data_IF_568106261670
#
_entry.id   IF_568106261670
#
_cell.length_a   1.000
_cell.length_b   1.000
_cell.length_c   1.000
_cell.angle_alpha   90.00
_cell.angle_beta   90.00
_cell.angle_gamma   90.00
#
_symmetry.space_group_name_H-M   'P 1'
#
loop_
_entity.id
_entity.type
_entity.pdbx_description
1 polymer ?
#
# COMPACT_ATOMS: atom_id res chain seq x y z
N UNK A 1 -5.98 1.74 -22.69
CA UNK A 1 -4.62 1.50 -22.68
C UNK A 1 -4.57 0.86 -21.30
N UNK A 2 -5.09 0.96 -20.26
CA UNK A 2 -4.68 0.13 -18.51
C UNK A 2 -5.68 -1.27 -18.49
N UNK A 3 -6.57 -1.20 -19.67
CA UNK A 3 -8.00 -2.80 -19.76
C UNK A 3 -7.27 -3.47 -20.23
N UNK A 4 -6.17 -2.85 -21.58
CA UNK A 4 -5.95 -3.75 -22.21
C UNK A 4 -4.44 -4.73 -21.83
N UNK A 5 -3.93 -3.42 -21.41
CA UNK A 5 -2.27 -3.99 -20.62
C UNK A 5 -2.59 -4.86 -19.11
N UNK A 6 -4.00 -4.76 -18.38
CA UNK A 6 -4.15 -5.88 -17.33
C UNK A 6 -5.41 -6.94 -18.16
N UNK A 7 -5.79 -7.22 -19.21
CA UNK A 7 -6.12 -7.90 -20.33
C UNK A 7 -4.52 -8.84 -20.70
N UNK A 8 -3.84 -8.17 -21.19
CA UNK A 8 -2.78 -8.66 -22.00
C UNK A 8 -2.11 -9.82 -20.58
N UNK A 9 -1.62 -8.83 -19.76
CA UNK A 9 -0.92 -9.49 -18.26
C UNK A 9 -1.70 -10.61 -17.82
N UNK A 10 -3.67 -10.47 -17.85
CA UNK A 10 -4.08 -11.66 -17.37
C UNK A 10 -4.28 -13.04 -18.43
N UNK A 11 -3.75 -12.81 -19.05
CA UNK A 11 -3.74 -13.64 -20.74
C UNK A 11 -2.56 -14.45 -20.50
N UNK A 12 -1.62 -13.78 -20.58
CA UNK A 12 -0.19 -14.33 -20.20
C UNK A 12 0.11 -15.03 -18.82
N UNK A 13 -0.88 -14.15 -17.87
CA UNK A 13 -0.08 -15.41 -16.83
C UNK A 13 -1.46 -16.71 -17.03
N UNK A 14 -2.50 -16.64 -17.64
CA UNK A 14 -3.20 -17.94 -17.92
C UNK A 14 -2.55 -19.06 -18.81
N UNK A 15 -1.95 -18.22 -19.88
CA UNK A 15 -0.75 -18.99 -21.05
C UNK A 15 0.26 -19.69 -20.41
N UNK A 16 1.03 -19.00 -19.44
CA UNK A 16 2.31 -19.30 -18.86
C UNK A 16 2.14 -19.58 -17.27
N UNK A 17 1.22 -20.46 -17.23
CA UNK A 17 1.26 -20.36 -15.67
C UNK A 17 2.28 -20.77 -14.90
N UNK A 18 3.46 -21.31 -15.45
CA UNK A 18 4.77 -21.96 -14.78
C UNK A 18 5.58 -20.36 -14.44
N UNK A 19 5.43 -19.20 -15.05
CA UNK A 19 5.80 -18.18 -15.14
C UNK A 19 5.66 -17.63 -13.88
N UNK A 20 4.11 -17.28 -14.08
CA UNK A 20 3.17 -16.18 -12.99
C UNK A 20 3.61 -16.18 -11.95
N UNK A 21 4.16 -17.72 -11.09
CA UNK A 21 4.76 -17.86 -9.54
C UNK A 21 6.09 -16.64 -9.65
N UNK A 22 6.95 -17.14 -10.70
CA UNK A 22 8.19 -16.27 -10.17
C UNK A 22 8.25 -14.74 -10.75
N UNK A 23 7.15 -14.17 -11.72
CA UNK A 23 6.65 -13.39 -11.20
C UNK A 23 6.60 -12.96 -10.01
N UNK A 24 5.29 -12.93 -9.41
CA UNK A 24 4.68 -12.67 -8.55
C UNK A 24 5.89 -12.29 -7.29
N UNK A 25 7.04 -13.67 -7.47
CA UNK A 25 8.03 -13.71 -6.47
C UNK A 25 8.99 -12.69 -6.30
N UNK A 26 9.29 -12.17 -8.04
CA UNK A 26 9.56 -11.05 -8.62
C UNK A 26 9.30 -10.24 -7.70
N UNK A 27 8.26 -9.72 -8.20
CA UNK A 27 7.54 -8.00 -7.55
C UNK A 27 7.48 -8.22 -6.22
N UNK A 28 7.32 -9.28 -5.36
CA UNK A 28 7.09 -9.00 -4.34
C UNK A 28 8.62 -8.48 -3.10
N UNK A 29 9.43 -8.63 -3.93
CA UNK A 29 10.98 -8.24 -3.36
C UNK A 29 11.30 -6.82 -4.14
N UNK A 30 10.66 -6.56 -5.06
CA UNK A 30 11.02 -5.62 -5.97
C UNK A 30 11.01 -3.44 -5.46
N UNK A 31 9.80 -3.62 -4.03
CA UNK A 31 10.22 -2.46 -3.08
C UNK A 31 11.41 -2.61 -2.01
N UNK A 32 12.08 -3.63 -2.12
CA UNK A 32 13.50 -3.98 -1.20
C UNK A 32 14.25 -2.92 -1.20
N UNK A 33 14.34 -2.29 -1.99
CA UNK A 33 15.01 -0.87 -2.77
C UNK A 33 14.72 0.53 -1.67
N UNK A 34 13.58 0.42 -1.32
CA UNK A 34 12.83 1.42 -1.15
C UNK A 34 13.43 1.13 0.64
N UNK A 35 13.02 -0.29 1.23
CA UNK A 35 13.65 -0.55 2.64
C UNK A 35 14.91 -0.28 3.38
N UNK A 36 15.56 -0.47 1.78
CA UNK A 36 17.07 -0.17 1.74
C UNK A 36 17.30 1.67 2.24
N UNK A 37 16.32 2.76 1.49
CA UNK A 37 16.63 3.77 1.34
C UNK A 37 15.45 4.01 2.87
N UNK A 38 15.41 3.56 3.74
CA UNK A 38 14.17 4.14 4.84
C UNK A 38 15.54 3.73 5.80
N UNK A 39 15.88 2.52 5.81
CA UNK A 39 17.39 2.62 7.05
C UNK A 39 18.25 3.32 6.16
N UNK A 40 18.92 3.90 5.16
CA UNK A 40 20.00 4.80 4.90
C UNK A 40 19.57 6.37 5.55
N UNK A 41 18.27 6.87 5.28
CA UNK A 41 17.54 7.75 6.23
C UNK A 41 17.41 8.19 7.35
N UNK A 42 17.35 6.85 8.04
CA UNK A 42 17.66 6.53 9.43
C UNK A 42 19.01 6.82 10.13
N UNK A 43 19.69 6.10 9.37
CA UNK A 43 21.07 6.31 9.53
C UNK A 43 21.54 7.55 9.49
N UNK A 44 21.36 8.22 8.79
CA UNK A 44 21.62 9.74 8.38
C UNK A 44 21.15 10.88 9.43
N UNK A 45 19.63 10.38 9.40
CA UNK A 45 19.04 11.43 11.20
C UNK A 45 19.55 10.86 12.16
N UNK A 46 20.40 9.53 12.50
CA UNK A 46 20.61 9.71 13.57
C UNK A 46 22.58 10.47 13.78
N UNK A 47 22.92 10.58 12.47
CA UNK A 47 24.33 10.91 12.16
C UNK A 47 23.97 12.68 12.46
N UNK A 48 23.28 13.26 12.92
CA UNK A 48 22.45 14.76 12.50
C UNK A 48 22.99 15.52 11.13
N UNK A 49 23.20 14.30 10.24
CA UNK A 49 22.67 14.91 8.92
C UNK A 49 21.88 15.36 8.22
N UNK A 50 21.41 16.35 7.35
CA UNK A 50 20.35 16.59 6.59
C UNK A 50 19.75 15.79 5.99
N UNK A 51 18.59 14.89 6.58
CA UNK A 51 17.61 14.08 5.78
C UNK A 51 17.47 14.07 4.50
N UNK A 52 17.45 13.41 3.34
CA UNK A 52 16.82 13.70 2.38
C UNK A 52 15.78 12.45 1.91
N UNK A 53 14.81 12.71 1.21
CA UNK A 53 13.62 12.47 0.25
C UNK A 53 14.01 10.49 0.13
N UNK A 54 13.54 10.17 0.89
CA UNK A 54 13.84 7.79 1.24
C UNK A 54 12.77 7.76 0.48
N UNK A 55 11.80 8.45 -0.47
CA UNK A 55 10.69 7.78 -1.04
C UNK A 55 11.04 7.83 -2.66
N UNK A 56 12.37 8.28 -2.71
CA UNK A 56 12.78 8.58 -3.89
C UNK A 56 12.13 8.37 -5.33
N UNK A 57 11.85 7.44 -5.81
CA UNK A 57 10.87 7.22 -7.25
C UNK A 57 9.79 6.93 -7.38
N UNK A 58 9.16 7.60 -6.34
CA UNK A 58 7.41 7.44 -5.99
C UNK A 58 7.14 8.79 -5.43
N UNK A 59 6.67 9.52 -6.64
CA UNK A 59 5.57 11.05 -6.65
C UNK A 59 5.26 11.35 -5.25
N UNK A 60 4.62 10.20 -5.16
CA UNK A 60 3.74 10.43 -3.26
C UNK A 60 3.83 8.96 -2.65
N UNK A 61 4.07 9.50 -1.28
CA UNK A 61 4.00 8.50 -0.07
C UNK A 61 3.18 7.35 -0.12
N UNK A 62 1.96 7.99 -0.97
CA UNK A 62 0.46 7.26 -0.59
C UNK A 62 1.00 5.93 -1.55
N UNK A 63 1.34 6.99 -2.98
CA UNK A 63 2.21 5.56 -4.33
C UNK A 63 2.61 4.19 -3.64
N UNK A 64 3.35 4.86 -2.94
CA UNK A 64 4.35 4.01 -2.49
C UNK A 64 3.91 2.89 -1.33
N UNK A 65 2.83 3.60 -0.19
CA UNK A 65 2.01 2.70 0.57
C UNK A 65 1.02 1.92 -0.29
N UNK A 66 0.31 2.12 -1.38
CA UNK A 66 -0.24 1.13 -2.35
C UNK A 66 -0.01 0.08 -3.32
N UNK A 67 1.63 0.90 -3.90
CA UNK A 67 2.71 -0.40 -3.73
C UNK A 67 2.87 -1.35 -3.65
N UNK A 68 3.01 -1.13 -2.20
CA UNK A 68 3.82 -1.87 -1.33
C UNK A 68 2.77 -3.09 -0.78
N UNK A 69 1.53 -2.96 -0.46
CA UNK A 69 0.05 -3.57 0.08
C UNK A 69 0.09 -5.13 -0.54
N UNK A 70 0.38 -5.06 -1.73
CA UNK A 70 0.19 -6.28 -2.74
C UNK A 70 1.49 -7.13 -2.78
N UNK A 71 2.39 -6.35 -2.95
CA UNK A 71 4.11 -6.95 -2.36
C UNK A 71 4.48 -7.77 -1.29
N UNK A 72 3.25 -7.30 0.27
CA UNK A 72 3.76 -7.64 1.73
C UNK A 72 3.05 -8.86 1.54
N UNK A 73 1.58 -9.12 0.91
CA UNK A 73 0.66 -10.07 0.83
C UNK A 73 1.51 -11.53 0.08
N UNK A 74 2.47 -10.76 -1.54
CA UNK A 74 2.74 -12.09 -2.28
C UNK A 74 4.47 -12.54 -1.30
N UNK A 75 4.80 -11.63 -0.75
CA UNK A 75 6.18 -12.26 0.25
C UNK A 75 5.06 -13.05 1.18
N UNK A 76 4.53 -13.21 1.76
CA UNK A 76 3.80 -14.04 3.29
C UNK A 76 3.46 -15.27 2.37
N UNK A 77 2.81 -15.18 1.10
CA UNK A 77 2.24 -16.51 0.30
C UNK A 77 3.55 -17.21 -0.31
N UNK A 78 4.63 -16.37 -0.41
CA UNK A 78 6.03 -17.64 -0.66
C UNK A 78 5.66 -18.07 -2.12
N UNK A 79 5.59 -17.79 -3.14
CA UNK A 79 5.48 -17.77 -4.56
C UNK A 79 6.72 -18.48 -5.26
N UNK A 80 6.82 -19.48 -6.13
CA UNK A 80 7.90 -19.99 -6.77
C UNK A 80 9.38 -20.55 -5.82
N UNK A 81 10.53 -19.21 -6.33
CA UNK A 81 11.46 -19.37 -5.64
C UNK A 81 11.51 -19.02 -4.36
N UNK A 82 10.75 -18.36 -3.58
CA UNK A 82 10.18 -18.23 -2.22
C UNK A 82 10.03 -19.02 -1.18
N UNK A 83 9.35 -20.34 -2.31
CA UNK A 83 8.72 -21.92 -1.25
C UNK A 83 9.44 -22.40 -0.58
N UNK A 84 9.16 -23.00 0.48
CA UNK A 84 9.63 -23.77 1.03
C UNK A 84 9.89 -25.06 -0.20
N UNK A 85 11.03 -25.89 -0.07
CA UNK A 85 11.26 -26.98 -1.04
C UNK A 85 11.84 -28.03 -0.54
N UNK A 86 11.21 -29.01 -0.76
CA UNK A 86 11.59 -30.43 0.04
C UNK A 86 12.94 -30.59 -0.41
N UNK A 87 13.50 -30.58 -1.38
CA UNK A 87 15.19 -30.89 -2.21
C UNK A 87 15.93 -29.61 -1.92
N UNK A 88 15.83 -28.47 -1.48
CA UNK A 88 17.08 -27.93 -1.02
C UNK A 88 17.65 -28.31 0.50
N UNK A 89 18.74 -27.30 0.36
CA UNK A 89 19.55 -27.43 1.09
C UNK A 89 18.45 -26.71 2.68
N UNK A 90 18.25 -27.34 4.01
CA UNK A 90 17.76 -27.18 5.06
C UNK A 90 18.13 -25.45 5.51
N UNK A 91 19.90 -25.18 5.39
CA UNK A 91 20.28 -23.96 5.82
C UNK A 91 19.48 -22.90 4.39
N UNK A 92 19.30 -23.12 3.55
CA UNK A 92 18.63 -22.05 2.08
C UNK A 92 17.41 -21.90 2.94
N UNK A 93 16.40 -22.58 3.10
CA UNK A 93 15.55 -22.59 3.51
C UNK A 93 15.10 -22.13 4.67
N UNK A 94 16.12 -22.32 5.89
CA UNK A 94 15.77 -21.28 6.50
C UNK A 94 16.33 -19.82 6.01
N UNK A 95 17.50 -19.53 5.50
CA UNK A 95 17.34 -18.15 5.51
C UNK A 95 16.59 -17.73 4.14
N UNK A 96 16.03 -18.31 3.34
CA UNK A 96 15.07 -17.55 2.51
C UNK A 96 13.68 -17.29 3.77
N UNK A 97 13.60 -18.21 4.47
CA UNK A 97 12.60 -17.54 5.12
C UNK A 97 13.03 -16.22 6.32
N UNK A 98 14.04 -16.35 6.89
CA UNK A 98 14.49 -15.38 7.86
C UNK A 98 14.56 -14.03 6.58
N UNK A 99 14.96 -14.26 5.33
CA UNK A 99 15.39 -12.82 4.65
C UNK A 99 13.63 -12.20 4.35
N UNK A 100 12.84 -13.08 4.04
CA UNK A 100 11.31 -13.20 3.99
C UNK A 100 10.75 -12.38 5.46
N UNK A 101 11.23 -12.33 6.75
CA UNK A 101 10.56 -11.88 7.40
C UNK A 101 11.06 -10.99 7.79
N UNK A 102 12.39 -10.72 7.09
CA UNK A 102 13.08 -8.95 7.82
C UNK A 102 12.56 -7.92 6.59
N UNK A 103 12.62 -8.55 5.52
CA UNK A 103 12.00 -7.48 4.39
C UNK A 103 10.25 -7.18 4.34
N UNK A 104 9.69 -7.80 5.15
CA UNK A 104 8.02 -7.86 5.41
C UNK A 104 8.33 -7.53 6.51
N UNK A 105 9.03 -7.07 7.13
CA UNK A 105 9.10 -6.11 8.77
C UNK A 105 9.83 -5.28 8.13
N UNK A 106 10.31 -5.04 7.24
CA UNK A 106 10.79 -3.70 6.50
C UNK A 106 9.57 -2.90 6.02
N UNK A 107 9.11 -3.73 5.22
CA UNK A 107 7.77 -2.84 4.66
C UNK A 107 7.05 -2.60 5.42
N UNK A 108 5.89 -3.44 6.57
CA UNK A 108 5.40 -3.00 7.10
C UNK A 108 6.00 -1.38 8.17
N UNK A 109 7.50 -1.67 8.72
CA UNK A 109 7.97 -0.75 9.00
C UNK A 109 7.71 0.72 8.16
N UNK A 110 7.69 0.94 6.70
CA UNK A 110 7.59 1.63 5.97
C UNK A 110 6.32 2.60 6.25
N UNK A 111 5.04 1.37 6.22
CA UNK A 111 3.89 1.68 6.35
C UNK A 111 3.78 2.40 7.73
N UNK A 112 4.43 2.47 9.03
CA UNK A 112 3.94 2.93 10.03
C UNK A 112 5.13 4.01 9.79
N UNK A 113 5.91 4.38 9.53
CA UNK A 113 6.61 5.55 9.17
C UNK A 113 6.00 6.80 8.08
N UNK A 114 4.95 6.26 7.08
CA UNK A 114 4.20 7.04 6.22
C UNK A 114 3.38 7.47 7.01
N UNK A 115 2.62 6.38 8.44
CA UNK A 115 1.44 6.76 8.28
C UNK A 115 0.48 6.22 7.87
N UNK A 116 0.31 5.55 7.26
CA UNK A 116 -0.50 4.55 6.32
C UNK A 116 -1.46 3.43 6.81
N UNK A 117 -2.32 4.41 7.56
CA UNK A 117 -3.51 3.94 8.32
C UNK A 117 -4.28 3.15 7.48
N UNK A 118 -4.79 3.50 6.41
CA UNK A 118 -6.12 2.81 5.65
C UNK A 118 -5.06 1.52 4.83
N UNK A 119 -4.09 1.76 4.70
CA UNK A 119 -3.11 0.09 4.05
C UNK A 119 -2.89 -0.85 5.51
N UNK A 120 -2.64 -0.59 6.75
CA UNK A 120 -2.23 -1.25 8.05
C UNK A 120 -3.92 -1.74 8.24
N UNK A 121 -5.02 -1.06 8.27
CA UNK A 121 -6.43 -1.48 8.61
C UNK A 121 -6.60 -2.37 7.37
N UNK A 122 -6.69 -2.23 6.25
CA UNK A 122 -6.75 -3.63 4.95
C UNK A 122 -6.18 -4.62 5.73
N UNK A 123 -5.09 -4.55 5.48
CA UNK A 123 -3.63 -6.19 6.33
C UNK A 123 -4.47 -6.47 7.08
N UNK A 124 -4.90 -6.00 8.02
CA UNK A 124 -5.17 -6.01 9.75
C UNK A 124 -6.66 -7.11 8.76
N UNK A 125 -7.68 -6.27 7.99
CA UNK A 125 -9.37 -6.59 7.72
C UNK A 125 -8.82 -8.01 6.81
N UNK A 126 -7.74 -7.83 6.10
CA UNK A 126 -7.51 -9.19 5.40
C UNK A 126 -7.06 -10.36 6.03
N UNK A 127 -5.95 -9.97 6.91
CA UNK A 127 -5.47 -11.05 7.61
C UNK A 127 -7.14 -11.86 8.75
N UNK A 128 -7.77 -10.70 9.70
CA UNK A 128 -8.73 -11.42 9.87
C UNK A 128 -10.10 -12.01 9.21
N UNK A 129 -10.18 -12.04 7.69
CA UNK A 129 -10.95 -12.35 7.00
C UNK A 129 -10.33 -13.77 6.59
N UNK A 130 -8.92 -14.00 6.37
CA UNK A 130 -8.13 -15.24 6.24
C UNK A 130 -8.82 -16.32 7.33
N UNK A 131 -8.46 -15.53 8.79
CA UNK A 131 -8.58 -16.10 9.86
C UNK A 131 -9.71 -16.90 10.40
N UNK A 132 -10.84 -15.57 10.01
CA UNK A 132 -12.34 -16.30 10.14
C UNK A 132 -12.95 -17.79 8.80
N UNK A 133 -12.21 -17.41 8.00
CA UNK A 133 -12.85 -17.94 6.56
C UNK A 133 -12.40 -19.31 6.53
N UNK A 134 -10.70 -19.90 6.29
CA UNK A 134 -9.64 -20.01 5.86
C UNK A 134 -8.64 -21.04 7.08
N UNK A 135 -9.92 -21.52 7.96
CA UNK A 135 -8.92 -22.66 9.26
C UNK A 135 -7.45 -23.31 8.73
N UNK A 136 -7.73 -23.78 7.48
CA UNK A 136 -6.80 -24.27 6.91
C UNK A 136 -5.14 -23.78 6.63
N UNK A 137 -5.12 -22.24 6.87
CA UNK A 137 -4.78 -21.53 6.94
C UNK A 137 -4.03 -20.52 8.11
N UNK A 138 -4.30 -21.43 9.24
CA UNK A 138 -3.93 -20.64 10.24
C UNK A 138 -2.41 -20.63 10.37
N UNK A 139 -1.98 -22.08 10.51
CA UNK A 139 -0.46 -21.94 10.73
C UNK A 139 0.60 -20.86 9.54
N UNK A 140 -0.28 -20.58 8.51
CA UNK A 140 0.65 -19.28 8.03
C UNK A 140 0.28 -17.95 8.41
N UNK A 141 -0.30 -18.10 9.02
CA UNK A 141 -0.64 -16.54 9.78
C UNK A 141 0.14 -16.31 10.64
N UNK A 142 1.39 -17.14 11.00
CA UNK A 142 2.26 -16.96 12.09
C UNK A 142 3.23 -15.81 11.81
N UNK A 143 3.58 -16.36 10.12
CA UNK A 143 4.35 -15.13 10.23
C UNK A 143 4.01 -13.82 9.62
N UNK A 144 2.65 -13.51 8.93
CA UNK A 144 1.88 -12.04 9.02
C UNK A 144 1.84 -11.31 10.47
N UNK A 145 1.48 -12.26 11.32
CA UNK A 145 1.60 -11.54 12.96
C UNK A 145 2.52 -11.50 12.98
N UNK A 146 3.51 -12.51 13.55
CA UNK A 146 5.03 -11.94 13.77
C UNK A 146 5.68 -10.82 13.25
N UNK A 147 5.79 -10.51 11.60
CA UNK A 147 5.67 -8.99 10.87
C UNK A 147 5.53 -7.90 11.65
N UNK A 148 3.71 -7.83 11.72
CA UNK A 148 3.04 -7.05 12.10
C UNK A 148 3.67 -6.40 13.41
N UNK A 149 3.64 -7.27 14.49
CA UNK A 149 4.52 -7.43 15.87
C UNK A 149 6.12 -6.85 15.67
N UNK A 150 6.57 -7.49 15.24
CA UNK A 150 8.06 -6.50 15.19
C UNK A 150 7.88 -5.68 14.85
N UNK A 151 7.07 -5.08 13.63
CA UNK A 151 7.51 -3.73 13.40
C UNK A 151 6.73 -2.90 13.72
N UNK A 152 5.85 -3.23 14.82
CA UNK A 152 4.90 -2.36 15.47
C UNK A 152 6.52 -2.01 16.84
N UNK A 153 7.16 -3.01 17.24
CA UNK A 153 7.72 -2.80 18.21
C UNK A 153 8.90 -1.94 17.73
N UNK A 154 9.82 -2.26 16.67
CA UNK A 154 10.75 -2.04 16.03
C UNK A 154 10.47 -0.22 15.67
N UNK A 155 8.97 -0.13 15.27
CA UNK A 155 8.65 1.38 15.30
C UNK A 155 8.11 2.14 16.60
N UNK A 156 8.02 2.05 17.63
CA UNK A 156 7.86 2.43 18.78
C UNK A 156 9.22 2.54 19.54
N UNK A 157 10.34 1.82 19.45
CA UNK A 157 11.35 1.95 19.88
C UNK A 157 12.14 2.59 19.18
N UNK A 158 11.99 3.50 17.73
CA UNK A 158 12.72 4.01 17.01
C UNK A 158 12.19 5.41 17.74
N UNK A 159 10.85 5.31 17.43
CA UNK A 159 10.01 7.18 17.57
C UNK A 159 10.35 7.24 19.02
N UNK A 160 10.48 6.64 19.96
CA UNK A 160 10.73 6.80 21.08
C UNK A 160 12.09 7.12 22.04
N UNK A 161 13.04 6.63 21.44
CA UNK A 161 14.29 6.46 21.77
C UNK A 161 15.60 6.57 20.91
N UNK A 162 14.76 6.85 19.78
CA UNK A 162 16.19 7.16 18.67
C UNK A 162 15.62 8.67 17.77
N UNK A 163 14.66 8.47 17.21
CA UNK A 163 14.43 9.71 16.27
C UNK A 163 12.98 10.07 16.53
N UNK A 164 12.61 10.89 17.10
CA UNK A 164 11.28 11.23 17.95
C UNK A 164 10.32 11.86 16.47
N UNK A 165 11.06 13.02 15.79
CA UNK A 165 10.45 14.03 14.81
C UNK A 165 10.73 13.38 13.04
N UNK A 166 11.19 12.21 13.14
CA UNK A 166 11.63 11.22 11.57
C UNK A 166 10.01 11.20 10.95
N UNK A 167 8.81 11.16 11.89
CA UNK A 167 7.85 10.80 10.81
C UNK A 167 7.11 12.06 10.75
N UNK A 168 7.42 12.65 9.54
CA UNK A 168 6.04 14.28 9.46
C UNK A 168 4.58 13.34 9.82
N UNK A 169 4.52 12.72 9.44
CA UNK A 169 3.01 12.02 9.42
C UNK A 169 2.43 11.08 11.04
N UNK A 170 1.86 10.97 11.76
CA UNK A 170 1.54 10.73 12.50
C UNK A 170 0.22 9.64 12.23
N UNK A 171 0.37 8.16 12.60
CA UNK A 171 -0.98 7.23 12.51
C UNK A 171 -2.17 7.83 13.65
N UNK A 172 -1.39 8.82 14.87
CA UNK A 172 -2.83 9.25 15.51
C UNK A 172 -3.16 10.33 15.04
N UNK A 173 -3.09 11.38 13.94
CA UNK A 173 -3.28 11.99 13.67
C UNK A 173 -5.17 12.25 13.26
N UNK A 174 -5.82 13.05 14.03
CA UNK A 174 -7.12 13.43 14.09
C UNK A 174 -7.98 14.33 12.91
N UNK A 175 -7.31 14.62 11.90
CA UNK A 175 -7.85 15.38 10.85
C UNK A 175 -7.94 14.44 9.72
N UNK A 176 -9.19 15.19 8.96
CA UNK A 176 -9.71 14.19 7.51
C UNK A 176 -8.46 14.98 6.04
N UNK A 177 -7.73 15.68 6.51
CA UNK A 177 -6.78 16.40 5.60
C UNK A 177 -7.10 17.04 4.25
N UNK A 178 -8.34 17.73 4.44
CA UNK A 178 -9.21 18.55 4.30
C UNK A 178 -10.51 17.91 3.00
N UNK A 179 -10.33 16.37 3.15
CA UNK A 179 -10.89 15.44 2.42
C UNK A 179 -12.83 15.60 2.92
N UNK A 180 -13.06 16.16 3.73
CA UNK A 180 -14.21 16.29 4.33
C UNK A 180 -14.61 17.60 3.42
N UNK A 181 -14.20 18.91 3.54
CA UNK A 181 -14.64 19.85 2.74
C UNK A 181 -14.20 19.59 1.22
N UNK A 182 -13.65 18.47 0.27
CA UNK A 182 -13.53 18.34 -1.04
C UNK A 182 -15.34 17.05 -0.81
N UNK A 183 -15.21 16.61 0.01
CA UNK A 183 -16.54 15.44 0.07
C UNK A 183 -18.15 16.76 0.34
N UNK A 184 -17.98 18.27 0.58
CA UNK A 184 -19.00 18.56 0.84
C UNK A 184 -19.53 19.28 -0.56
N UNK A 185 -18.07 19.79 -0.99
CA UNK A 185 -18.26 20.08 -2.79
C UNK A 185 -18.01 19.29 -3.70
N UNK A 186 -18.10 17.90 -3.56
CA UNK A 186 -18.77 17.44 -4.39
C UNK A 186 -19.93 16.61 -4.59
N UNK A 187 -20.60 16.61 -3.12
CA UNK A 187 -21.97 16.45 -3.24
C UNK A 187 -22.55 17.91 -3.50
N UNK A 188 -22.47 18.99 -3.64
CA UNK A 188 -23.35 20.10 -3.92
C UNK A 188 -22.89 20.06 -5.23
N UNK A 189 -22.25 20.39 -6.07
CA UNK A 189 -21.67 20.06 -7.53
C UNK A 189 -22.27 19.00 -8.10
N UNK A 190 -22.56 17.63 -7.45
CA UNK A 190 -23.26 16.65 -8.00
C UNK A 190 -24.57 17.04 -7.67
N UNK A 191 -25.36 17.91 -6.90
CA UNK A 191 -26.86 18.44 -6.58
C UNK A 191 -27.10 19.17 -7.59
N UNK A 192 -26.12 19.67 -8.35
CA UNK A 192 -26.47 20.69 -9.54
C UNK A 192 -26.57 19.69 -10.88
N UNK A 193 -26.10 19.20 -10.85
CA UNK A 193 -26.25 17.75 -12.15
C UNK A 193 -26.03 16.92 -12.04
N UNK A 194 -27.26 16.16 -11.71
CA UNK A 194 -26.99 14.70 -10.84
C UNK A 194 -26.96 13.30 -11.97
N UNK A 195 -27.39 13.70 -13.17
CA UNK A 195 -27.54 12.71 -14.40
C UNK A 195 -26.07 12.55 -15.19
N UNK A 196 -25.60 13.92 -15.27
CA UNK A 196 -24.10 13.61 -16.13
C UNK A 196 -23.14 14.09 -15.51
N UNK A 197 -23.64 14.98 -14.41
CA UNK A 197 -22.16 15.27 -13.83
C UNK A 197 -21.67 17.09 -14.46
N UNK A 198 -20.78 17.39 -13.92
CA UNK A 198 -20.47 18.61 -14.03
C UNK A 198 -18.93 18.73 -15.25
N UNK A 199 -18.65 17.45 -15.94
CA UNK A 199 -17.83 17.18 -17.05
C UNK A 199 -16.39 16.54 -16.70
N UNK A 200 -15.64 15.85 -16.69
CA UNK A 200 -14.31 15.62 -16.35
C UNK A 200 -13.45 16.63 -16.52
N UNK A 201 -12.46 16.42 -15.24
CA UNK A 201 -11.91 17.30 -14.89
C UNK A 201 -12.27 18.59 -14.15
N UNK A 202 -13.50 18.81 -14.35
CA UNK A 202 -14.57 20.18 -13.91
C UNK A 202 -14.47 20.00 -12.49
N UNK A 203 -14.08 19.37 -11.64
CA UNK A 203 -14.42 19.85 -10.28
C UNK A 203 -13.01 20.51 -9.34
N UNK A 204 -11.93 20.57 -9.94
CA UNK A 204 -10.98 21.27 -9.88
C UNK A 204 -11.19 23.28 -10.07
N UNK A 205 -12.06 23.19 -11.48
CA UNK A 205 -12.34 24.84 -11.96
C UNK A 205 -13.72 25.00 -11.04
N UNK A 206 -14.36 24.11 -10.72
CA UNK A 206 -15.95 24.23 -10.25
C UNK A 206 -15.25 24.71 -8.77
N UNK A 207 -16.49 26.48 -8.65
CA UNK A 207 -16.95 26.93 -7.21
C UNK A 207 -17.73 25.75 -6.30
N UNK A 208 -17.65 26.04 -4.79
CA UNK A 208 -16.46 26.77 -4.03
C UNK A 208 -15.01 26.48 -4.46
N UNK A 209 -14.01 27.09 -4.57
CA UNK A 209 -12.62 27.18 -4.77
C UNK A 209 -12.28 26.75 -3.25
N UNK A 210 -12.19 25.51 -2.92
CA UNK A 210 -11.75 25.25 -1.39
C UNK A 210 -10.56 24.38 -1.85
N UNK A 211 -9.87 23.43 -2.08
CA UNK A 211 -8.51 23.04 -2.25
C UNK A 211 -8.38 22.38 -4.31
N UNK A 212 -7.51 22.98 -4.57
CA UNK A 212 -7.40 22.52 -5.63
C UNK A 212 -6.82 20.82 -5.83
N UNK A 213 -7.57 20.34 -5.47
CA UNK A 213 -7.50 18.47 -5.48
C UNK A 213 -8.63 17.96 -5.83
N UNK A 214 -8.49 16.90 -6.29
CA UNK A 214 -10.09 16.23 -6.38
C UNK A 214 -10.47 15.54 -4.78
N UNK A 215 -11.67 14.77 -4.92
CA UNK A 215 -12.30 13.85 -3.85
C UNK A 215 -11.21 12.97 -3.01
N UNK A 216 -10.74 12.51 -3.64
CA UNK A 216 -9.29 11.68 -3.32
C UNK A 216 -10.48 10.36 -3.09
N UNK A 217 -11.26 9.83 -4.06
CA UNK A 217 -12.20 8.85 -3.81
C UNK A 217 -13.20 8.90 -5.45
N UNK A 218 -12.17 7.39 -6.33
CA UNK A 218 -12.69 7.44 -7.02
C UNK A 218 -14.32 7.39 -7.68
N UNK A 219 -15.14 6.10 -7.16
CA UNK A 219 -16.82 6.55 -7.25
C UNK A 219 -17.18 8.30 -6.67
N UNK A 220 -16.82 8.55 -5.78
CA UNK A 220 -17.37 10.06 -5.86
C UNK A 220 -16.73 11.45 -6.55
N UNK A 221 -15.42 10.80 -7.22
CA UNK A 221 -14.99 11.91 -8.55
C UNK A 221 -16.19 11.33 -9.36
N UNK A 222 -16.29 10.03 -10.12
CA UNK A 222 -17.32 9.81 -11.09
C UNK A 222 -18.29 10.52 -11.09
N UNK A 223 -18.91 9.98 -9.32
CA UNK A 223 -20.74 10.77 -9.31
C UNK A 223 -20.73 11.92 -9.67
N UNK A 224 -19.49 12.98 -9.40
CA UNK A 224 -19.27 14.79 -9.71
C UNK A 224 -19.43 14.87 -10.84
N UNK A 225 -18.07 14.38 -11.16
CA UNK A 225 -17.62 14.55 -13.05
C UNK A 225 -18.94 13.79 -14.20
N UNK A 226 -19.02 12.96 -13.74
CA UNK A 226 -19.73 12.32 -15.01
C UNK A 226 -21.90 12.02 -14.23
N UNK A 227 -22.03 12.13 -12.92
CA UNK A 227 -23.21 11.95 -12.63
C UNK A 227 -23.47 10.38 -12.36
N UNK A 228 -24.63 10.13 -12.53
CA UNK A 228 -24.48 8.33 -12.26
C UNK A 228 -24.94 7.87 -13.13
N UNK A 229 -24.50 8.39 -14.50
CA UNK A 229 -23.56 7.56 -15.89
C UNK A 229 -22.74 7.38 -15.50
N UNK A 230 -21.77 8.28 -14.97
CA UNK A 230 -20.26 7.78 -14.41
C UNK A 230 -20.23 6.36 -13.70
N UNK A 231 -21.38 6.89 -12.92
CA UNK A 231 -20.76 4.97 -11.72
C UNK A 231 -21.55 4.02 -12.62
N UNK A 232 -22.06 4.35 -13.54
CA UNK A 232 -22.88 2.94 -13.83
C UNK A 232 -21.34 2.12 -14.98
N UNK A 233 -20.57 3.10 -15.33
CA UNK A 233 -19.59 2.35 -15.40
C UNK A 233 -18.67 1.18 -14.77
N UNK A 234 -18.52 1.42 -13.12
CA UNK A 234 -18.07 0.55 -12.24
C UNK A 234 -18.45 -0.61 -12.33
N UNK A 235 -19.81 -1.28 -12.79
CA UNK A 235 -20.92 -1.91 -12.30
C UNK A 235 -20.39 -3.07 -13.67
#
# INVERSE_FOLDING_TARGET
MLAISVWTQADLFRKKQNVAPHIAAWLAVLPLFMAVSLFTELAHTISDKAGHDWHQSFANIRMLDDALLPCIFLLWQRPAWLSKDYFRHSILDKSITASIYLISTSYVLILWYDGARAVLISILAGLLFIAVNRRDFWSKLCLPLATLLSASIVFLILKHFVVPDFSANSVLRTGSSGRDDLWIKTFQLWQENPIFGIGGNNFVTSNPWLLNAHPHNMPLQLLCEWGVAGLLTLL
#
